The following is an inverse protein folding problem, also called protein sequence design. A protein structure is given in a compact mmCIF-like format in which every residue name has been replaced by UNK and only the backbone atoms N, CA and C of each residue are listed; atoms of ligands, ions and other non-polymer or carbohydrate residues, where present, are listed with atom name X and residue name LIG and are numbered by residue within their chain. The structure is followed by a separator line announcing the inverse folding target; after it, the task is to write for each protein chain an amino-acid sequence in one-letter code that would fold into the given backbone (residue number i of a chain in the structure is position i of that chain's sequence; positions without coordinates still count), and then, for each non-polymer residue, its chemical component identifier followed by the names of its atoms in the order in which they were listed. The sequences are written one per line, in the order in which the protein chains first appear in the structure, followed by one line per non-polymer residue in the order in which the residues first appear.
data_IF_626073905891
#
_entry.id   IF_626073905891
#
_cell.length_a   1.000
_cell.length_b   1.000
_cell.length_c   1.000
_cell.angle_alpha   90.00
_cell.angle_beta   90.00
_cell.angle_gamma   90.00
#
_symmetry.space_group_name_H-M   'P 1'
#
loop_
_entity.id
_entity.type
_entity.pdbx_description
1 polymer ?
#
# COMPACT_ATOMS: atom_id res chain seq x y z
N UNK A 1 -23.71 -5.79 9.41
CA UNK A 1 -23.92 -5.09 7.89
C UNK A 1 -22.67 -3.89 7.70
N UNK A 2 -22.46 -3.00 8.26
CA UNK A 2 -21.36 -2.74 8.14
C UNK A 2 -19.57 -3.09 7.03
N UNK A 3 -19.47 -4.10 8.13
CA UNK A 3 -18.80 -4.69 7.68
C UNK A 3 -18.74 -5.59 6.70
N UNK A 4 -19.58 -6.14 6.13
CA UNK A 4 -20.51 -7.41 5.09
C UNK A 4 -19.90 -5.76 4.21
N UNK A 5 -20.54 -5.07 4.00
CA UNK A 5 -20.59 -3.81 2.83
C UNK A 5 -19.51 -3.47 2.60
N UNK A 6 -18.31 -3.64 3.41
CA UNK A 6 -16.99 -3.27 3.22
C UNK A 6 -16.67 -4.64 2.59
N UNK A 7 -16.42 -5.40 3.18
CA UNK A 7 -15.66 -6.51 2.52
C UNK A 7 -16.28 -6.96 1.19
N UNK A 8 -17.30 -6.27 0.85
CA UNK A 8 -17.75 -6.70 -0.72
C UNK A 8 -16.27 -5.72 -1.77
N UNK A 9 -16.35 -4.89 -0.96
CA UNK A 9 -14.94 -3.93 -1.55
C UNK A 9 -13.80 -4.48 -1.31
N UNK A 10 -13.36 -5.54 -0.30
CA UNK A 10 -12.20 -6.00 0.56
C UNK A 10 -11.32 -6.89 -1.02
N UNK A 11 -9.93 -5.85 -1.19
CA UNK A 11 -8.40 -6.82 -1.81
C UNK A 11 -7.71 -7.43 -1.01
N UNK A 12 -7.83 -8.33 -1.66
CA UNK A 12 -6.43 -9.48 -0.86
C UNK A 12 -5.55 -8.71 -0.53
N UNK A 13 -4.52 -7.85 -1.49
CA UNK A 13 -3.15 -7.10 -1.20
C UNK A 13 -3.32 -5.67 -0.19
N UNK A 14 -4.89 -5.88 -0.06
CA UNK A 14 -4.97 -4.58 0.98
C UNK A 14 -6.18 -3.58 0.63
N UNK A 15 -5.72 -2.15 1.74
CA UNK A 15 -6.53 -1.46 2.03
C UNK A 15 -6.50 -0.22 1.17
N UNK A 16 -5.52 0.34 0.58
CA UNK A 16 -5.36 1.23 -0.97
C UNK A 16 -6.15 0.77 -2.09
N UNK A 17 -6.08 -1.05 -1.97
CA UNK A 17 -6.61 -1.43 -2.98
C UNK A 17 -8.33 -1.62 -3.00
N UNK A 18 -8.62 -1.77 -1.97
CA UNK A 18 -9.82 -1.49 -1.34
C UNK A 18 -10.43 -0.43 -1.60
N UNK A 19 -9.74 1.09 -1.13
CA UNK A 19 -10.17 2.23 -1.61
C UNK A 19 -10.38 2.88 -2.71
N UNK A 20 -9.48 2.16 -3.82
CA UNK A 20 -9.39 2.05 -5.18
C UNK A 20 -11.23 1.61 -5.58
N UNK A 21 -11.38 0.52 -4.83
CA UNK A 21 -12.31 -0.62 -5.52
C UNK A 21 -14.19 0.22 -4.94
N UNK A 22 -13.72 0.71 -3.90
CA UNK A 22 -15.15 1.77 -3.62
C UNK A 22 -15.11 2.98 -4.33
N UNK A 23 -13.79 3.66 -4.70
CA UNK A 23 -14.27 4.63 -5.71
C UNK A 23 -14.63 4.13 -7.03
N UNK A 24 -13.93 2.98 -7.70
CA UNK A 24 -14.32 2.76 -8.88
C UNK A 24 -15.86 2.20 -8.86
N UNK A 25 -16.40 1.71 -8.18
CA UNK A 25 -17.79 1.18 -7.51
C UNK A 25 -18.86 2.43 -7.62
N UNK A 26 -18.23 3.60 -7.11
CA UNK A 26 -19.00 4.48 -6.76
C UNK A 26 -19.23 5.71 -8.09
N UNK A 27 -18.57 5.74 -8.81
CA UNK A 27 -18.17 6.20 -10.17
C UNK A 27 -18.97 5.60 -11.07
N UNK A 28 -19.32 4.48 -11.22
CA UNK A 28 -20.13 3.17 -12.15
C UNK A 28 -21.36 3.47 -11.46
N UNK A 29 -21.70 3.82 -10.72
CA UNK A 29 -23.05 3.69 -9.77
C UNK A 29 -23.41 5.39 -9.79
N UNK A 30 -22.76 5.96 -10.88
CA UNK A 30 -23.38 7.52 -11.47
C UNK A 30 -23.30 8.46 -10.38
N UNK A 31 -22.44 8.40 -8.82
CA UNK A 31 -22.17 9.21 -7.90
C UNK A 31 -23.20 9.17 -6.95
N UNK A 32 -24.30 7.92 -7.22
CA UNK A 32 -25.39 7.79 -6.34
C UNK A 32 -25.39 7.94 -4.88
N UNK A 33 -25.82 9.19 -4.20
CA UNK A 33 -25.82 9.09 -2.78
C UNK A 33 -26.81 8.00 -2.28
N UNK A 34 -27.53 7.31 -2.93
CA UNK A 34 -28.38 6.02 -2.58
C UNK A 34 -27.42 4.99 -2.57
N UNK A 35 -26.94 4.80 -3.53
CA UNK A 35 -25.80 4.04 -3.24
C UNK A 35 -24.65 4.01 -1.92
N UNK A 36 -24.37 5.02 -2.01
CA UNK A 36 -23.65 5.23 -0.35
C UNK A 36 -24.14 4.88 0.41
N UNK A 37 -25.86 4.81 0.54
CA UNK A 37 -26.05 4.97 1.79
C UNK A 37 -25.98 3.49 1.66
N UNK A 38 -26.90 2.64 0.98
CA UNK A 38 -26.91 1.04 1.08
C UNK A 38 -25.59 0.40 1.16
N UNK A 39 -24.39 0.48 1.07
CA UNK A 39 -22.82 0.41 1.04
C UNK A 39 -22.38 0.58 2.28
N UNK A 40 -22.70 1.05 3.20
CA UNK A 40 -22.27 2.53 4.12
C UNK A 40 -21.30 3.05 3.93
N UNK A 41 -21.02 3.77 2.77
CA UNK A 41 -19.74 4.79 2.61
C UNK A 41 -20.25 6.12 2.97
N UNK A 42 -19.14 7.02 2.98
CA UNK A 42 -19.36 8.34 3.09
C UNK A 42 -19.47 9.05 1.94
N UNK A 43 -20.80 9.34 1.67
CA UNK A 43 -20.82 10.21 0.36
C UNK A 43 -20.15 12.26 0.30
N UNK A 44 -20.25 12.39 0.99
CA UNK A 44 -18.94 13.80 1.45
C UNK A 44 -17.46 13.31 1.14
N UNK A 45 -16.97 12.23 1.80
CA UNK A 45 -15.72 11.63 1.48
C UNK A 45 -15.70 11.54 -0.07
N UNK A 46 -16.35 10.85 -0.50
CA UNK A 46 -16.40 10.67 -1.72
C UNK A 46 -16.20 11.44 -3.19
N UNK A 47 -17.12 12.79 -3.12
CA UNK A 47 -17.59 13.68 -3.54
C UNK A 47 -15.93 14.34 -3.35
N UNK A 48 -15.86 14.87 -2.16
CA UNK A 48 -14.32 15.29 -1.89
C UNK A 48 -13.20 14.73 -2.38
N UNK A 49 -12.94 13.24 -2.12
CA UNK A 49 -11.61 13.05 -3.18
C UNK A 49 -12.15 12.63 -4.78
N UNK A 50 -13.25 12.86 -5.36
CA UNK A 50 -13.31 12.98 -6.73
C UNK A 50 -13.31 14.28 -7.53
N UNK A 51 -13.32 15.84 -6.17
CA UNK A 51 -13.09 17.17 -7.03
C UNK A 51 -11.70 16.91 -6.13
N UNK A 52 -11.03 16.20 -5.42
CA UNK A 52 -9.42 16.12 -5.48
C UNK A 52 -8.59 15.46 -6.36
N UNK A 53 -9.55 14.62 -7.06
CA UNK A 53 -8.71 13.98 -7.98
C UNK A 53 -8.98 14.94 -9.36
N UNK A 54 -10.00 15.51 -9.69
CA UNK A 54 -10.16 16.30 -10.66
C UNK A 54 -9.29 17.47 -10.84
N UNK A 55 -9.15 18.12 -9.21
CA UNK A 55 -7.45 18.93 -9.37
C UNK A 55 -6.32 18.15 -9.94
N UNK A 56 -6.01 17.45 -9.16
CA UNK A 56 -4.62 16.53 -9.89
C UNK A 56 -4.62 16.40 -11.26
N UNK A 57 -5.67 15.66 -11.75
CA UNK A 57 -5.46 15.83 -13.18
C UNK A 57 -5.48 17.35 -14.19
N UNK A 58 -5.86 17.87 -13.72
CA UNK A 58 -5.91 19.12 -14.47
C UNK A 58 -4.59 19.84 -14.13
N UNK A 59 -3.64 19.44 -13.26
CA UNK A 59 -2.55 19.62 -12.65
C UNK A 59 -1.47 19.03 -13.33
N UNK A 60 -1.77 17.71 -13.55
CA UNK A 60 -0.96 16.35 -14.57
C UNK A 60 -0.72 17.34 -15.95
N UNK A 61 -2.26 17.33 -16.58
CA UNK A 61 -2.13 18.20 -17.35
C UNK A 61 -1.54 19.46 -18.27
N UNK A 62 -2.01 19.90 -17.05
CA UNK A 62 -0.87 21.67 -17.34
C UNK A 62 1.17 21.15 -17.08
N UNK A 63 1.45 20.05 -16.32
CA UNK A 63 2.52 19.75 -16.62
C UNK A 63 2.72 18.78 -17.93
N UNK A 64 2.00 18.51 -18.30
CA UNK A 64 1.99 17.31 -19.45
C UNK A 64 2.58 15.73 -19.08
N UNK A 65 2.33 15.52 -17.60
CA UNK A 65 2.36 14.39 -16.93
C UNK A 65 1.13 13.41 -17.83
N UNK A 66 1.48 12.15 -17.97
CA UNK A 66 0.58 11.18 -18.63
C UNK A 66 0.11 10.40 -17.81
N UNK A 67 -1.69 10.75 -18.04
CA UNK A 67 -2.44 9.56 -17.28
C UNK A 67 -2.79 8.12 -18.01
N UNK A 68 -1.79 7.38 -17.50
CA UNK A 68 -1.79 6.07 -17.86
C UNK A 68 -2.74 4.96 -16.97
N UNK A 69 -3.27 4.02 -18.13
CA UNK A 69 -3.46 3.00 -16.71
C UNK A 69 -3.09 1.57 -17.71
N UNK A 70 -2.82 0.59 -16.71
CA UNK A 70 -2.71 -0.91 -17.45
C UNK A 70 -3.92 -1.29 -17.70
N UNK A 71 -4.33 -2.32 -18.46
CA UNK A 71 -5.41 -2.62 -18.32
C UNK A 71 -5.93 -3.52 -17.51
N UNK A 72 -7.02 -3.88 -16.92
CA UNK A 72 -7.59 -4.61 -16.13
C UNK A 72 -7.17 -6.01 -15.83
N UNK A 73 -7.48 -6.52 -17.18
CA UNK A 73 -7.17 -7.91 -17.30
C UNK A 73 -5.85 -8.58 -17.28
N UNK A 74 -5.01 -7.26 -16.91
CA UNK A 74 -3.21 -7.82 -17.48
C UNK A 74 -2.84 -8.10 -15.96
N UNK A 75 -2.05 -9.08 -15.48
CA UNK A 75 -1.82 -9.59 -14.17
C UNK A 75 -1.06 -8.73 -13.55
N UNK A 76 0.00 -7.79 -13.55
CA UNK A 76 0.82 -6.47 -13.39
C UNK A 76 -0.28 -5.66 -13.20
N UNK A 77 -1.51 -5.38 -13.30
CA UNK A 77 -2.75 -4.20 -13.00
C UNK A 77 -1.96 -3.76 -11.42
N UNK A 78 -2.77 -5.00 -10.62
CA UNK A 78 -2.23 -4.27 -9.14
C UNK A 78 -0.96 -4.26 -8.61
N UNK A 79 -0.01 -5.09 -9.14
CA UNK A 79 1.12 -5.02 -8.68
C UNK A 79 1.63 -3.83 -9.25
N UNK A 80 1.74 -2.97 -10.52
CA UNK A 80 2.01 -1.75 -10.72
C UNK A 80 1.43 -0.73 -9.76
N UNK A 81 0.84 -0.52 -9.13
CA UNK A 81 -0.58 0.16 -7.95
C UNK A 81 0.51 0.39 -6.93
N UNK A 82 0.42 -1.07 -6.35
CA UNK A 82 1.45 -1.34 -5.51
C UNK A 82 3.18 -0.81 -5.44
N UNK A 83 3.59 -0.70 -6.35
CA UNK A 83 4.75 -0.34 -6.95
C UNK A 83 5.09 0.62 -6.86
N UNK A 84 3.86 1.88 -7.27
CA UNK A 84 3.84 3.42 -7.54
C UNK A 84 3.51 3.41 -6.03
N UNK A 85 2.39 3.20 -5.10
CA UNK A 85 2.79 3.24 -3.66
C UNK A 85 3.91 3.59 -3.18
N UNK A 86 4.92 1.99 -3.23
CA UNK A 86 6.15 2.50 -2.63
C UNK A 86 6.99 3.82 -2.88
N UNK A 87 7.02 4.39 -4.13
CA UNK A 87 7.44 5.40 -4.65
C UNK A 87 7.53 6.53 -3.37
N UNK A 88 6.10 6.94 -3.37
CA UNK A 88 5.53 7.97 -2.36
C UNK A 88 5.67 7.70 -1.09
N UNK A 89 5.74 6.20 -0.32
CA UNK A 89 5.38 5.80 1.12
C UNK A 89 6.66 4.79 1.18
N UNK A 90 7.93 4.90 0.75
CA UNK A 90 9.11 3.81 0.66
C UNK A 90 9.38 3.99 2.28
N UNK A 91 9.20 4.78 3.29
CA UNK A 91 9.62 5.11 4.41
C UNK A 91 8.59 4.91 5.47
N UNK A 92 7.49 4.57 4.88
CA UNK A 92 5.92 4.07 5.34
C UNK A 92 5.93 2.58 5.78
N UNK A 93 7.41 1.68 6.12
CA UNK A 93 7.41 0.46 5.68
C UNK A 93 7.09 -0.12 7.20
N UNK A 94 6.79 -1.76 7.49
CA UNK A 94 6.82 -2.26 8.58
C UNK A 94 7.26 -4.06 8.38
N UNK A 95 7.78 -4.83 9.40
CA UNK A 95 8.04 -6.11 8.77
C UNK A 95 7.42 -6.52 9.77
N UNK A 96 7.11 -8.02 9.80
CA UNK A 96 6.49 -8.95 10.46
C UNK A 96 7.57 -9.76 11.24
N UNK A 97 7.44 -9.59 12.32
CA UNK A 97 8.72 -10.55 12.97
C UNK A 97 8.31 -11.74 13.62
N UNK A 98 8.75 -12.81 14.08
CA UNK A 98 8.75 -14.03 14.30
C UNK A 98 7.90 -13.88 15.28
N UNK A 99 7.68 -13.33 16.39
CA UNK A 99 6.44 -13.20 17.42
C UNK A 99 5.61 -12.69 16.93
N UNK A 100 4.90 -12.13 15.98
CA UNK A 100 3.96 -11.95 15.11
C UNK A 100 3.24 -10.39 15.56
N UNK A 101 3.93 -9.16 15.79
CA UNK A 101 4.15 -8.34 15.67
C UNK A 101 4.85 -7.83 14.91
N UNK A 102 4.76 -6.04 14.28
CA UNK A 102 5.10 -5.17 12.67
C UNK A 102 6.39 -4.48 13.58
N UNK A 103 6.92 -4.93 13.02
CA UNK A 103 8.52 -3.41 13.21
C UNK A 103 8.58 -2.66 12.04
N UNK A 104 8.15 -1.23 12.45
CA UNK A 104 8.25 -0.02 11.79
C UNK A 104 9.97 -0.01 10.88
N UNK A 105 10.24 -0.04 9.53
CA UNK A 105 11.86 -0.02 8.94
C UNK A 105 12.31 0.87 9.50
N UNK A 106 13.32 1.32 9.98
CA UNK A 106 14.83 2.01 10.80
C UNK A 106 14.20 2.47 11.91
N UNK A 107 12.68 2.98 11.98
CA UNK A 107 12.40 3.38 13.68
C UNK A 107 12.36 2.39 14.55
N UNK A 108 12.41 1.26 14.63
CA UNK A 108 11.88 -0.35 15.26
C UNK A 108 10.83 -0.11 15.89
N UNK A 109 9.74 0.51 15.73
CA UNK A 109 8.64 0.85 16.38
C UNK A 109 7.62 -0.24 16.34
N UNK A 110 7.42 -1.00 17.33
CA UNK A 110 6.65 -2.15 17.64
C UNK A 110 5.31 -1.23 17.47
N UNK A 111 4.39 -2.21 16.38
CA UNK A 111 3.15 -1.87 16.21
C UNK A 111 2.31 -3.14 15.59
N UNK A 112 0.99 -2.87 14.94
CA UNK A 112 -0.16 -3.68 14.75
C UNK A 112 -0.85 -3.23 13.45
N UNK A 113 -1.19 -4.18 13.11
CA UNK A 113 -2.92 -3.95 12.08
C UNK A 113 -3.83 -3.43 12.62
N UNK A 114 -4.43 -2.68 12.06
CA UNK A 114 -4.99 -1.40 12.46
C UNK A 114 -6.37 -2.30 12.75
N UNK A 115 -7.78 -2.56 13.73
CA UNK A 115 -8.60 -4.00 13.41
C UNK A 115 -9.40 -3.18 12.19
N UNK A 116 -9.24 -1.97 11.98
CA UNK A 116 -10.09 -1.78 10.54
C UNK A 116 -9.46 -2.26 9.00
N UNK A 117 -8.22 -2.96 9.24
CA UNK A 117 -7.47 -3.49 8.09
C UNK A 117 -8.33 -4.43 7.53
N UNK A 118 -8.64 -4.53 5.92
CA UNK A 118 -9.38 -5.80 4.94
C UNK A 118 -8.71 -7.10 4.93
N UNK A 119 -7.41 -6.78 5.30
CA UNK A 119 -6.39 -8.01 5.68
C UNK A 119 -6.60 -9.20 6.59
N UNK A 120 -6.70 -10.38 6.02
CA UNK A 120 -7.36 -11.49 6.54
C UNK A 120 -6.23 -12.36 7.13
N UNK A 121 -4.90 -11.82 6.47
CA UNK A 121 -3.41 -12.66 6.98
C UNK A 121 -2.56 -11.14 7.06
N UNK A 122 -1.25 -11.86 7.50
CA UNK A 122 -0.60 -11.18 8.30
C UNK A 122 0.39 -11.36 6.82
N UNK A 123 0.60 -9.79 6.22
CA UNK A 123 2.05 -10.20 4.95
C UNK A 123 3.12 -10.25 5.54
N UNK A 124 4.20 -10.75 5.32
CA UNK A 124 5.56 -10.61 5.94
C UNK A 124 6.11 -8.86 5.92
N UNK A 125 5.69 -8.31 4.67
CA UNK A 125 6.37 -6.57 4.71
C UNK A 125 4.75 -5.77 4.08
N UNK A 126 4.42 -5.34 4.92
CA UNK A 126 3.21 -4.16 4.73
C UNK A 126 3.88 -2.88 4.75
N UNK A 127 3.08 -2.01 3.99
CA UNK A 127 3.16 -0.68 3.36
C UNK A 127 2.34 0.15 4.04
N UNK A 128 2.20 1.16 4.85
CA UNK A 128 0.81 1.69 5.52
C UNK A 128 1.15 3.60 5.41
N UNK A 129 -0.23 3.86 5.77
CA UNK A 129 -0.45 5.39 5.12
C UNK A 129 -0.37 6.17 6.58
N UNK A 130 -0.49 6.00 7.68
CA UNK A 130 -0.85 6.41 8.99
C UNK A 130 -0.22 5.49 10.02
N UNK A 131 0.24 6.10 11.05
CA UNK A 131 0.60 5.77 12.19
C UNK A 131 -0.27 6.57 13.29
N UNK A 132 -0.70 5.48 14.03
CA UNK A 132 -2.31 5.71 15.05
C UNK A 132 -1.36 5.47 16.58
N UNK A 133 -1.10 6.05 17.52
CA UNK A 133 -0.42 6.41 18.71
C UNK A 133 -1.60 6.31 19.79
N UNK A 134 -2.27 4.98 20.27
CA UNK A 134 -3.24 4.54 21.32
C UNK A 134 -2.29 4.45 22.79
N UNK A 135 -3.22 3.07 23.06
CA UNK A 135 -2.70 2.39 24.12
C UNK A 135 -1.57 1.43 23.37
N UNK A 136 -1.78 0.93 22.51
CA UNK A 136 -1.27 0.30 21.30
C UNK A 136 -0.85 0.89 20.11
N UNK A 137 0.11 0.49 19.46
CA UNK A 137 0.79 1.61 18.53
C UNK A 137 -0.13 0.17 17.28
N UNK A 138 -0.70 1.31 16.32
CA UNK A 138 -1.11 0.85 14.94
C UNK A 138 -1.22 1.41 13.48
N UNK A 139 -0.28 0.64 12.60
CA UNK A 139 -0.12 0.84 11.29
C UNK A 139 -1.95 0.74 10.70
N UNK A 140 -2.30 1.72 9.98
CA UNK A 140 -3.52 1.85 9.31
C UNK A 140 -3.38 2.08 7.72
N UNK A 141 -4.50 1.75 6.88
CA UNK A 141 -4.35 1.56 5.43
C UNK A 141 -3.13 0.81 5.19
N UNK A 142 -3.33 -0.48 5.06
CA UNK A 142 -2.01 -1.53 4.80
C UNK A 142 -2.21 -2.26 3.65
N UNK A 143 -0.95 -2.48 3.30
CA UNK A 143 -0.86 -2.87 1.71
C UNK A 143 0.50 -3.82 1.70
N UNK A 144 -0.12 -5.19 1.36
CA UNK A 144 0.92 -6.37 0.79
C UNK A 144 2.45 -5.30 -0.02
N UNK A 145 3.59 -5.48 0.35
CA UNK A 145 4.40 -5.18 -0.87
C UNK A 145 5.66 -5.99 -0.45
N UNK A 146 6.37 -6.34 -1.99
CA UNK A 146 7.34 -7.41 -1.96
C UNK A 146 9.03 -6.63 -1.12
N UNK A 147 9.76 -7.08 -0.29
CA UNK A 147 10.89 -6.03 -0.13
C UNK A 147 11.84 -5.90 -1.69
N UNK A 148 12.09 -6.79 -2.42
CA UNK A 148 12.55 -6.52 -3.52
C UNK A 148 12.19 -5.16 -4.20
N UNK A 149 11.01 -4.55 -3.99
CA UNK A 149 10.89 -3.61 -4.73
C UNK A 149 11.24 -2.42 -3.72
N UNK A 150 11.27 -2.52 -2.48
CA UNK A 150 12.01 -1.42 -1.55
C UNK A 150 13.40 -1.19 -2.18
N UNK A 151 14.29 -2.12 -2.10
CA UNK A 151 15.69 -2.11 -2.49
C UNK A 151 15.65 -1.60 -4.06
N UNK A 152 14.79 -1.78 -5.16
CA UNK A 152 15.02 -1.42 -6.53
C UNK A 152 14.49 0.28 -6.65
N UNK A 153 13.37 0.63 -5.82
CA UNK A 153 12.71 1.56 -5.65
C UNK A 153 13.28 3.00 -4.94
N UNK A 154 13.63 2.70 -3.77
CA UNK A 154 13.96 3.33 -2.86
C UNK A 154 15.56 2.69 -2.11
N UNK A 155 16.75 2.61 -2.76
CA UNK A 155 17.82 2.15 -3.28
C UNK A 155 18.78 3.03 -1.91
N UNK A 156 18.75 4.27 -1.98
CA UNK A 156 19.41 5.19 -1.21
C UNK A 156 18.73 5.21 0.73
N UNK A 157 17.50 5.10 0.47
CA UNK A 157 16.50 4.87 1.58
C UNK A 157 16.76 3.46 2.05
N UNK A 158 17.15 2.64 1.32
CA UNK A 158 17.64 0.91 2.06
C UNK A 158 18.76 0.80 1.94
N UNK A 159 19.61 1.82 2.05
CA UNK A 159 21.03 1.13 1.89
C UNK A 159 21.74 0.58 3.23
N UNK A 160 21.96 -0.82 3.21
CA UNK A 160 22.22 -1.94 4.73
C UNK A 160 23.24 -1.53 5.28
N UNK A 161 24.71 0.00 5.23
CA UNK A 161 25.49 0.25 5.60
C UNK A 161 24.84 0.68 6.68
N UNK A 162 23.73 1.65 6.66
CA UNK A 162 23.32 2.33 7.25
C UNK A 162 21.48 2.40 8.14
N UNK A 163 21.32 1.09 7.73
CA UNK A 163 20.23 -0.06 8.41
C UNK A 163 20.56 -0.43 9.67
N UNK A 164 19.49 -0.30 10.63
CA UNK A 164 19.54 -1.22 11.87
C UNK A 164 19.55 -2.68 11.66
N UNK A 165 20.46 -3.21 13.23
CA UNK A 165 20.47 -4.43 13.09
C UNK A 165 19.18 -5.17 13.16
N UNK A 166 18.14 -5.87 12.35
CA UNK A 166 16.83 -6.35 12.67
C UNK A 166 16.90 -7.52 11.72
N UNK A 167 15.69 -8.27 11.84
CA UNK A 167 15.08 -9.54 10.77
C UNK A 167 15.29 -8.63 9.49
N UNK A 168 14.41 -7.93 9.11
CA UNK A 168 14.05 -7.06 8.11
C UNK A 168 15.49 -6.82 7.65
N UNK A 169 16.58 -6.25 7.84
CA UNK A 169 18.22 -6.04 7.54
C UNK A 169 18.31 -7.66 6.58
N UNK A 170 18.50 -7.99 7.91
CA UNK A 170 19.34 -9.76 7.26
C UNK A 170 18.02 -9.84 5.85
N UNK A 171 17.10 -9.82 5.87
CA UNK A 171 16.14 -10.64 4.74
C UNK A 171 16.60 -9.98 3.58
N UNK A 172 16.83 -8.14 3.60
CA UNK A 172 17.49 -7.37 2.46
C UNK A 172 18.38 -7.58 2.01
N UNK A 173 19.55 -8.32 3.42
CA UNK A 173 20.80 -8.45 2.43
C UNK A 173 20.64 -9.59 1.38
N UNK A 174 20.23 -10.74 1.97
CA UNK A 174 19.81 -12.15 1.36
C UNK A 174 19.02 -11.77 0.23
N UNK A 175 18.29 -10.78 -0.25
CA UNK A 175 17.59 -10.49 -1.47
C UNK A 175 18.82 -9.94 -2.12
N UNK A 176 19.72 -8.96 -1.69
CA UNK A 176 20.87 -8.21 -2.83
C UNK A 176 21.66 -9.11 -3.01
N UNK A 177 22.83 -10.05 -2.01
CA UNK A 177 23.46 -11.18 -2.05
C UNK A 177 22.45 -11.87 -3.57
N UNK A 178 21.50 -12.83 -3.49
CA UNK A 178 21.01 -13.39 -4.51
C UNK A 178 20.39 -12.23 -5.77
N UNK A 179 20.26 -11.22 -5.62
CA UNK A 179 20.17 -10.75 -7.08
C UNK A 179 21.57 -10.41 -7.77
N UNK A 180 22.77 -10.32 -7.10
CA UNK A 180 23.88 -9.94 -7.33
C UNK A 180 24.49 -11.35 -7.89
N UNK A 181 24.40 -12.21 -7.25
CA UNK A 181 24.65 -13.97 -8.19
C UNK A 181 23.85 -14.37 -9.08
N UNK A 182 22.37 -13.58 -8.96
CA UNK A 182 21.71 -14.20 -10.65
C UNK A 182 22.42 -13.48 -12.03
N UNK A 183 22.95 -11.74 -11.69
CA UNK A 183 23.03 -10.81 -12.60
C UNK A 183 24.67 -11.61 -13.56
N UNK A 184 25.33 -11.88 -12.44
CA UNK A 184 26.64 -12.38 -12.96
C UNK A 184 26.71 -14.03 -13.74
N UNK A 185 25.46 -14.90 -13.43
CA UNK A 185 25.19 -16.11 -13.91
C UNK A 185 24.42 -15.79 -15.75
N UNK A 186 24.58 -14.76 -16.01
CA UNK A 186 23.63 -14.02 -17.42
C UNK A 186 24.71 -13.40 -18.15
N UNK A 187 26.44 -13.52 -17.81
CA UNK A 187 27.25 -13.67 -18.64
C UNK A 187 28.03 -14.60 -19.15
#
# INVERSE_FOLDING_TARGET
MADESKMRFAHIDGDHMTQLNVYHAFKQNSDSNQWCYENFVNYRSLMSADNVRQQLARIMDRFSLPRRSTEFTHRDYYTNIRRALITGFFMQVAHLERTGHYLTVKDNQVVQLHPSTVLDHKPEWVLYNEFVLTSKNYIRTCTDVKPEWLVKIAPQYYEMSNFPQCEAKRQLERLIAKASSKEYTQY
#
